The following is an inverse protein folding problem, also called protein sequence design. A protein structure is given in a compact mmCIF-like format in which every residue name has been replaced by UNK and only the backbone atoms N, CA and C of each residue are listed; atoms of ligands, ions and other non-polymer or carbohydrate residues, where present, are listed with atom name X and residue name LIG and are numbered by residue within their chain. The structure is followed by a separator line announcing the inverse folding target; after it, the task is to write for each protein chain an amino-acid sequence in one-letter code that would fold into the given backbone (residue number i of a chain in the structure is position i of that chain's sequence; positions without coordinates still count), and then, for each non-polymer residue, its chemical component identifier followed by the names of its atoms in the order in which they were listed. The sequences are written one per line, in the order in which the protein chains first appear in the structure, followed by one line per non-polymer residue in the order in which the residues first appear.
data_IF_541015455484
#
_entry.id   IF_541015455484
#
_cell.length_a   1.000
_cell.length_b   1.000
_cell.length_c   1.000
_cell.angle_alpha   90.00
_cell.angle_beta   90.00
_cell.angle_gamma   90.00
#
_symmetry.space_group_name_H-M   'P 1'
#
loop_
_entity.id
_entity.type
_entity.pdbx_description
1 polymer ?
#
# COMPACT_ATOMS: atom_id res chain seq x y z
N UNK A 1 17.53 -23.62 -3.47
CA UNK A 1 18.17 -23.50 -2.20
C UNK A 1 19.75 -23.90 -1.86
N UNK A 2 21.02 -23.22 -1.96
CA UNK A 2 22.27 -24.44 -1.91
C UNK A 2 22.50 -24.60 -0.21
N UNK A 3 22.08 -23.72 0.10
CA UNK A 3 22.07 -24.30 1.73
C UNK A 3 21.29 -23.08 2.42
N UNK A 4 21.06 -23.44 3.65
CA UNK A 4 19.96 -22.13 5.03
C UNK A 4 18.71 -22.84 5.56
N UNK A 5 17.98 -22.55 5.65
CA UNK A 5 16.56 -22.54 6.80
C UNK A 5 15.83 -22.20 5.59
N UNK A 6 14.19 -22.77 5.27
CA UNK A 6 13.61 -22.99 4.83
C UNK A 6 12.07 -23.33 5.68
N UNK A 7 10.89 -22.45 6.08
CA UNK A 7 9.53 -22.73 6.64
C UNK A 7 8.83 -22.71 5.93
N UNK A 8 7.99 -23.40 5.26
CA UNK A 8 6.90 -23.26 4.55
C UNK A 8 5.14 -23.58 5.36
N UNK A 9 4.45 -22.92 5.10
CA UNK A 9 3.25 -23.11 5.48
C UNK A 9 2.42 -24.96 5.02
N UNK A 10 1.31 -25.07 5.90
CA UNK A 10 0.68 -26.00 4.89
C UNK A 10 0.66 -25.99 4.14
N UNK A 11 0.54 -25.21 2.97
CA UNK A 11 -0.38 -24.78 1.59
C UNK A 11 1.49 -24.81 0.95
N UNK A 12 2.76 -24.95 1.24
CA UNK A 12 3.76 -25.44 0.62
C UNK A 12 4.76 -23.85 0.10
N UNK A 13 4.15 -22.85 0.70
CA UNK A 13 4.39 -21.80 0.24
C UNK A 13 5.81 -21.24 1.35
N UNK A 14 6.47 -20.50 0.75
CA UNK A 14 7.72 -20.50 2.00
C UNK A 14 7.18 -19.21 2.30
N UNK A 15 7.58 -18.99 3.80
CA UNK A 15 6.91 -18.42 4.98
C UNK A 15 8.66 -17.56 5.69
N UNK A 16 9.48 -18.22 5.58
CA UNK A 16 10.67 -17.80 6.40
C UNK A 16 11.94 -18.23 5.21
N UNK A 17 13.19 -17.73 4.82
CA UNK A 17 13.75 -18.07 4.39
C UNK A 17 15.19 -17.44 4.28
N UNK A 18 16.25 -18.56 4.30
CA UNK A 18 17.66 -17.12 4.26
C UNK A 18 17.89 -16.88 3.03
N UNK A 19 16.74 -17.03 1.74
CA UNK A 19 17.03 -15.75 0.38
C UNK A 19 16.15 -14.21 0.60
N UNK A 20 15.00 -14.36 0.86
CA UNK A 20 14.60 -13.62 0.99
C UNK A 20 13.94 -13.04 2.31
N UNK A 21 13.92 -11.92 2.65
CA UNK A 21 13.42 -10.97 3.51
C UNK A 21 12.14 -11.04 4.27
N UNK A 22 11.92 -11.05 5.11
CA UNK A 22 10.52 -11.06 5.92
C UNK A 22 10.31 -9.80 6.02
N UNK A 23 8.82 -9.67 5.40
CA UNK A 23 8.03 -8.09 5.81
C UNK A 23 7.88 -8.27 7.07
N UNK A 24 8.26 -7.16 8.29
CA UNK A 24 7.48 -6.65 9.47
C UNK A 24 7.14 -5.78 9.87
N UNK A 25 6.10 -5.75 10.95
CA UNK A 25 5.92 -4.15 11.36
C UNK A 25 6.83 -3.49 11.65
N UNK A 26 6.68 -1.94 11.31
CA UNK A 26 7.99 -0.92 11.97
C UNK A 26 7.11 -0.14 13.34
N UNK A 27 6.38 0.43 12.31
CA UNK A 27 5.14 1.17 13.31
C UNK A 27 3.72 1.77 13.25
N UNK A 28 2.65 1.85 13.54
CA UNK A 28 1.18 2.42 13.13
C UNK A 28 1.62 3.79 13.86
N UNK A 29 0.12 4.50 13.12
CA UNK A 29 -0.20 5.72 13.64
C UNK A 29 -1.65 6.42 13.19
N UNK A 30 -2.34 7.10 13.29
CA UNK A 30 -3.63 8.30 12.77
C UNK A 30 -2.95 9.11 11.92
N UNK A 31 -3.55 9.82 10.86
CA UNK A 31 -2.97 11.02 9.43
C UNK A 31 -4.44 11.15 9.10
N UNK A 32 -4.05 12.67 9.08
CA UNK A 32 -5.66 13.29 8.57
C UNK A 32 -5.29 13.99 7.22
N UNK A 33 -6.44 13.45 6.10
CA UNK A 33 -6.07 14.47 4.54
C UNK A 33 -7.22 15.05 4.92
N UNK A 34 -6.71 16.67 4.64
CA UNK A 34 -7.35 18.16 4.83
C UNK A 34 -7.58 18.40 3.08
N UNK A 35 -8.68 18.87 3.29
CA UNK A 35 -8.78 19.65 1.68
C UNK A 35 -9.12 20.97 2.23
N UNK A 36 -9.10 22.24 1.30
CA UNK A 36 -9.69 23.53 1.33
C UNK A 36 -10.63 23.21 0.80
N UNK A 37 -10.94 23.09 -0.43
CA UNK A 37 -12.15 23.30 -1.20
C UNK A 37 -12.79 21.79 -1.62
N UNK A 38 -14.24 21.66 -2.14
CA UNK A 38 -14.95 20.96 -2.59
C UNK A 38 -14.40 19.86 -3.30
N UNK A 39 -14.03 20.99 -4.28
CA UNK A 39 -13.63 20.16 -5.81
C UNK A 39 -12.21 20.52 -6.06
N UNK A 40 -11.62 20.49 -4.97
CA UNK A 40 -9.88 20.64 -5.17
C UNK A 40 -9.48 19.35 -4.32
N UNK A 41 -7.71 19.13 -4.87
CA UNK A 41 -7.18 18.21 -4.04
C UNK A 41 -7.06 18.19 -2.54
N UNK A 42 -6.69 16.65 -1.39
CA UNK A 42 -6.61 16.74 -0.17
C UNK A 42 -4.84 16.75 -0.10
N UNK A 43 -4.84 16.70 1.11
CA UNK A 43 -2.98 16.23 1.53
C UNK A 43 -3.21 16.05 2.93
N UNK A 44 -2.45 14.66 2.93
CA UNK A 44 -2.13 14.20 3.74
C UNK A 44 -0.22 13.80 4.02
N UNK A 45 0.50 13.88 5.17
CA UNK A 45 2.01 13.23 5.11
C UNK A 45 1.54 12.71 6.41
N UNK A 46 2.92 11.85 6.51
CA UNK A 46 3.42 10.95 7.97
C UNK A 46 5.16 11.31 7.75
N UNK A 47 5.63 11.59 8.94
CA UNK A 47 6.79 11.45 9.25
C UNK A 47 7.03 9.75 10.04
N UNK A 48 7.64 9.24 9.52
CA UNK A 48 8.47 7.88 10.73
C UNK A 48 8.79 8.41 11.92
N UNK A 49 9.12 7.76 13.40
CA UNK A 49 9.16 7.91 14.34
C UNK A 49 10.74 8.07 14.15
N UNK A 50 11.28 6.74 13.54
CA UNK A 50 12.84 6.87 13.29
C UNK A 50 12.65 6.69 11.84
N UNK A 51 13.80 7.04 10.68
CA UNK A 51 14.22 6.20 9.47
C UNK A 51 14.03 5.03 9.52
N UNK A 52 13.09 4.80 8.56
CA UNK A 52 13.75 3.03 8.14
C UNK A 52 15.10 2.70 6.99
N UNK A 53 15.57 1.99 7.60
CA UNK A 53 17.70 1.83 6.97
C UNK A 53 17.50 0.72 6.10
N UNK A 54 16.59 0.41 5.86
CA UNK A 54 16.35 -0.24 4.46
C UNK A 54 16.54 -0.20 2.99
N UNK A 55 17.16 -0.94 2.52
CA UNK A 55 17.54 -0.70 0.75
C UNK A 55 16.38 -0.82 0.46
N UNK A 56 15.25 -1.38 0.64
CA UNK A 56 13.85 -1.43 -0.18
C UNK A 56 13.03 -0.24 0.97
N UNK A 57 12.21 0.19 0.09
CA UNK A 57 11.35 0.65 0.69
C UNK A 57 10.63 0.42 1.46
N UNK A 58 9.77 0.95 2.61
CA UNK A 58 8.79 0.46 3.25
C UNK A 58 7.29 0.30 2.80
N UNK A 59 6.34 -0.68 3.09
CA UNK A 59 5.46 -1.28 2.76
C UNK A 59 4.34 -0.19 3.86
N UNK A 60 3.65 0.54 3.29
CA UNK A 60 2.72 1.27 3.79
C UNK A 60 0.94 1.15 3.65
N UNK A 61 0.38 0.45 4.77
CA UNK A 61 -0.82 -0.17 4.63
C UNK A 61 -1.89 1.09 5.28
N UNK A 62 -2.95 1.45 5.07
CA UNK A 62 -3.73 1.94 5.39
C UNK A 62 -5.30 1.35 5.56
N UNK A 63 -6.29 2.06 6.88
CA UNK A 63 -7.41 2.36 6.50
C UNK A 63 -8.34 3.20 6.93
N UNK A 64 -9.51 3.33 6.11
CA UNK A 64 -10.41 4.78 6.49
C UNK A 64 -11.10 4.52 7.96
N UNK A 65 -10.73 5.41 9.10
CA UNK A 65 -11.71 5.64 10.27
C UNK A 65 -12.78 6.19 10.58
N UNK A 66 -13.03 7.23 9.96
CA UNK A 66 -13.87 8.15 9.73
C UNK A 66 -13.50 8.91 8.51
N UNK A 67 -13.97 9.83 7.48
CA UNK A 67 -14.40 10.48 6.57
C UNK A 67 -16.07 11.67 6.48
N UNK A 68 -15.66 12.61 5.94
CA UNK A 68 -16.78 13.37 5.87
C UNK A 68 -17.04 13.30 3.93
N UNK A 69 -16.66 12.75 3.56
CA UNK A 69 -16.82 12.09 1.74
C UNK A 69 -16.67 10.71 1.69
N UNK A 70 -17.84 10.02 0.96
CA UNK A 70 -18.01 8.93 0.13
C UNK A 70 -16.82 7.97 -0.43
N UNK A 71 -16.19 8.68 -1.12
CA UNK A 71 -14.97 8.25 -2.05
C UNK A 71 -13.49 8.87 -1.76
N UNK A 72 -12.78 7.88 -1.94
CA UNK A 72 -11.38 8.68 -1.78
C UNK A 72 -10.24 8.00 -2.59
N UNK A 73 -9.60 8.72 -3.31
CA UNK A 73 -8.30 8.08 -4.10
C UNK A 73 -6.81 8.57 -3.92
N UNK A 74 -6.34 8.27 -4.17
CA UNK A 74 -4.43 8.31 -3.61
C UNK A 74 -3.74 8.49 -4.92
N UNK A 75 -3.02 9.45 -4.70
CA UNK A 75 -1.58 9.12 -5.00
C UNK A 75 -0.72 9.60 -3.40
N UNK A 76 0.03 8.04 -3.84
CA UNK A 76 1.39 8.19 -2.29
C UNK A 76 2.57 8.21 -2.98
N UNK A 77 3.16 8.88 -2.49
CA UNK A 77 4.73 9.06 -2.64
C UNK A 77 5.54 8.60 -1.06
N UNK A 78 6.30 7.67 -1.39
CA UNK A 78 6.87 7.10 0.25
C UNK A 78 8.45 8.44 -0.06
N UNK A 79 9.12 8.78 1.41
CA UNK A 79 9.78 9.79 1.35
C UNK A 79 11.06 9.32 1.72
N UNK A 80 11.79 9.96 1.99
CA UNK A 80 13.11 9.90 1.59
C UNK A 80 13.82 8.56 0.98
N UNK A 81 14.92 8.06 0.75
CA UNK A 81 15.75 7.16 0.30
C UNK A 81 16.30 5.70 0.50
N UNK A 82 16.76 4.96 -0.41
CA UNK A 82 17.02 3.69 0.00
C UNK A 82 18.23 3.65 1.05
N UNK A 83 18.19 3.34 2.93
CA UNK A 83 18.69 3.31 3.77
C UNK A 83 18.66 4.58 4.70
N UNK A 84 17.44 5.25 4.27
CA UNK A 84 16.96 6.05 4.86
C UNK A 84 15.81 7.17 4.73
N UNK A 85 14.77 5.74 4.72
CA UNK A 85 12.91 6.49 4.49
C UNK A 85 12.85 6.73 5.33
N UNK A 86 11.97 8.53 5.36
CA UNK A 86 11.51 9.06 6.12
C UNK A 86 10.02 9.08 6.79
N UNK A 87 9.13 8.61 5.62
CA UNK A 87 7.88 8.72 6.02
C UNK A 87 7.02 8.48 4.40
N UNK A 88 5.69 9.07 4.34
CA UNK A 88 4.98 8.89 2.94
C UNK A 88 4.01 10.52 2.97
N UNK A 89 4.08 10.97 2.03
CA UNK A 89 2.92 11.46 1.60
C UNK A 89 1.37 11.29 0.93
N UNK A 90 0.55 11.39 0.54
CA UNK A 90 -0.76 11.43 0.11
C UNK A 90 -0.76 12.26 -0.65
N UNK A 91 -1.44 12.54 -1.81
CA UNK A 91 -2.25 13.57 -2.41
C UNK A 91 -3.54 12.77 -2.45
N UNK A 92 -4.93 13.48 -2.17
CA UNK A 92 -6.03 12.54 -2.46
C UNK A 92 -6.80 13.45 -3.50
N UNK A 93 -7.66 12.85 -4.52
CA UNK A 93 -9.43 13.15 -5.00
C UNK A 93 -10.51 12.23 -4.76
N UNK A 94 -11.33 12.82 -4.45
CA UNK A 94 -12.51 12.65 -4.30
C UNK A 94 -13.36 12.59 -5.28
N UNK A 95 -14.62 11.74 -5.70
CA UNK A 95 -15.46 11.76 -6.97
C UNK A 95 -16.57 12.07 -6.58
N UNK A 96 -17.21 13.80 -6.81
CA UNK A 96 -18.72 14.15 -6.01
C UNK A 96 -17.95 15.68 -5.85
N UNK A 97 -19.57 16.20 -5.96
CA UNK A 97 -19.67 17.96 -5.26
C UNK A 97 -20.11 17.96 -4.22
N UNK A 98 -19.41 18.83 -3.74
CA UNK A 98 -20.31 19.84 -2.74
C UNK A 98 -20.15 19.17 -1.05
N UNK A 99 -19.19 18.36 -0.60
CA UNK A 99 -18.19 18.12 0.43
C UNK A 99 -17.07 18.10 0.61
N UNK A 100 -16.11 18.77 1.61
CA UNK A 100 -15.09 18.92 1.93
C UNK A 100 -14.37 17.28 1.59
N UNK A 101 -13.47 16.84 1.21
CA UNK A 101 -12.64 15.55 1.18
C UNK A 101 -11.81 15.09 2.87
N UNK A 102 -12.15 15.56 3.94
CA UNK A 102 -11.58 15.32 4.75
C UNK A 102 -11.68 14.00 5.37
N UNK A 103 -10.92 13.46 5.42
CA UNK A 103 -10.48 11.88 6.20
C UNK A 103 -9.53 11.32 7.08
N UNK A 104 -9.70 10.89 8.31
CA UNK A 104 -9.08 10.13 9.62
C UNK A 104 -9.16 8.71 9.01
N UNK A 105 -7.30 8.92 8.67
CA UNK A 105 -6.73 7.35 8.55
C UNK A 105 -5.90 6.40 9.71
N UNK A 106 -6.00 5.48 9.94
CA UNK A 106 -5.35 4.62 11.02
C UNK A 106 -3.57 4.30 9.25
N UNK A 107 -2.75 4.19 9.86
CA UNK A 107 -1.45 3.65 9.00
C UNK A 107 -0.77 2.74 9.69
N UNK A 108 -0.36 1.52 9.13
CA UNK A 108 0.33 0.84 9.38
C UNK A 108 2.26 0.73 7.65
N UNK A 109 3.15 1.31 9.12
CA UNK A 109 4.20 1.02 8.10
C UNK A 109 5.32 0.23 8.49
N UNK A 110 5.53 -1.15 7.79
CA UNK A 110 5.64 -1.86 7.43
C UNK A 110 7.52 -2.32 6.88
N UNK A 111 8.40 -2.74 7.36
CA UNK A 111 9.54 -2.95 6.71
C UNK A 111 10.47 -3.94 6.35
N UNK A 112 11.26 -4.42 5.73
CA UNK A 112 12.28 -5.47 5.52
C UNK A 112 13.18 -5.57 7.00
N UNK A 113 12.88 -6.66 7.90
CA UNK A 113 14.00 -7.48 8.96
C UNK A 113 15.65 -7.07 8.23
N UNK A 114 15.77 -5.94 9.48
CA UNK A 114 17.32 -5.40 9.49
C UNK A 114 17.66 -5.42 10.37
N UNK A 115 17.44 -5.68 11.37
CA UNK A 115 18.06 -5.79 13.10
C UNK A 115 18.12 -7.09 13.70
N UNK A 116 19.36 -7.26 14.46
CA UNK A 116 18.98 -8.65 15.55
C UNK A 116 18.15 -8.09 16.43
N UNK A 117 17.96 -9.19 17.07
CA UNK A 117 17.07 -9.78 18.41
C UNK A 117 17.36 -8.56 19.44
N UNK A 118 16.52 -8.32 19.80
CA UNK A 118 16.33 -7.56 21.17
C UNK A 118 15.99 -8.98 22.09
N UNK A 119 15.62 -9.84 22.28
CA UNK A 119 14.87 -10.87 22.52
C UNK A 119 16.38 -11.37 23.25
N UNK A 120 16.48 -12.08 24.62
CA UNK A 120 17.39 -12.98 25.41
C UNK A 120 17.50 -14.40 24.61
N UNK A 121 16.56 -14.86 24.22
CA UNK A 121 16.22 -16.30 23.61
C UNK A 121 15.56 -15.72 22.25
N UNK A 122 15.79 -16.68 21.40
CA UNK A 122 15.06 -16.91 19.92
C UNK A 122 15.88 -17.36 18.55
N UNK A 123 15.28 -17.09 17.61
CA UNK A 123 15.99 -17.45 16.11
C UNK A 123 16.16 -16.31 15.24
N UNK A 124 17.52 -16.67 14.56
CA UNK A 124 18.31 -15.54 13.67
C UNK A 124 18.73 -15.77 12.20
N UNK A 125 17.79 -15.11 11.45
CA UNK A 125 18.69 -15.95 10.24
C UNK A 125 19.27 -14.31 9.33
N UNK A 126 20.40 -15.37 8.73
CA UNK A 126 21.59 -14.38 8.13
C UNK A 126 21.21 -14.80 6.58
N UNK A 127 21.62 -14.23 5.27
CA UNK A 127 21.30 -13.84 4.13
C UNK A 127 23.46 -14.09 4.38
N UNK A 128 23.64 -14.68 2.54
CA UNK A 128 25.34 -14.87 2.71
C UNK A 128 26.12 -13.93 2.76
N UNK A 129 25.35 -13.00 2.81
CA UNK A 129 25.98 -11.41 3.01
C UNK A 129 26.23 -11.22 4.47
N UNK A 130 25.75 -11.94 5.23
CA UNK A 130 25.96 -11.50 6.73
C UNK A 130 24.57 -10.44 7.29
N UNK A 131 23.33 -10.40 6.22
CA UNK A 131 22.62 -9.10 6.09
C UNK A 131 21.16 -10.58 7.33
N UNK A 132 20.89 -9.59 8.34
CA UNK A 132 19.86 -10.17 9.10
C UNK A 132 18.65 -10.16 7.71
N UNK A 133 17.70 -11.12 7.66
CA UNK A 133 16.80 -11.94 6.66
C UNK A 133 15.51 -12.14 7.98
N UNK A 134 15.91 -12.48 8.95
CA UNK A 134 14.22 -12.70 9.94
C UNK A 134 15.09 -12.62 11.40
N UNK A 135 14.41 -12.05 12.02
CA UNK A 135 14.45 -12.48 13.68
C UNK A 135 13.03 -12.68 14.36
N UNK A 136 13.30 -13.28 15.45
CA UNK A 136 12.46 -14.29 16.10
C UNK A 136 11.68 -12.94 16.97
N UNK A 137 12.11 -11.85 17.63
CA UNK A 137 11.63 -10.66 18.48
C UNK A 137 10.65 -9.98 17.13
N UNK A 138 10.56 -10.30 15.87
CA UNK A 138 10.35 -9.27 15.03
C UNK A 138 8.28 -9.67 14.80
N UNK A 139 7.83 -8.38 14.67
CA UNK A 139 6.25 -9.10 14.23
C UNK A 139 5.82 -9.13 13.11
N UNK A 140 6.04 -10.08 12.68
CA UNK A 140 5.99 -10.65 11.04
C UNK A 140 4.54 -10.34 10.70
N UNK A 141 4.47 -9.40 9.39
CA UNK A 141 3.62 -8.99 9.07
C UNK A 141 2.53 -10.47 8.41
N UNK A 142 1.42 -10.36 8.46
CA UNK A 142 0.45 -11.65 8.19
C UNK A 142 -0.41 -10.96 6.80
N UNK A 143 0.04 -11.11 5.68
CA UNK A 143 -0.71 -11.10 4.53
C UNK A 143 -2.68 -12.31 4.40
N UNK A 144 -3.08 -11.12 4.16
CA UNK A 144 -5.11 -11.70 4.43
C UNK A 144 -5.46 -12.09 2.66
N UNK A 145 -5.15 -11.10 2.05
CA UNK A 145 -5.85 -11.05 0.79
C UNK A 145 -5.00 -10.27 -0.34
N UNK A 146 -5.05 -10.14 -1.61
CA UNK A 146 -4.31 -9.99 -2.81
C UNK A 146 -5.27 -9.69 -3.67
N UNK A 147 -5.54 -8.47 -4.53
CA UNK A 147 -5.86 -8.30 -5.69
C UNK A 147 -5.07 -9.11 -6.43
N UNK A 148 -6.38 -9.91 -7.41
CA UNK A 148 -5.66 -11.02 -8.35
C UNK A 148 -6.47 -10.75 -9.65
N UNK A 149 -7.42 -10.46 -10.15
CA UNK A 149 -8.06 -10.01 -11.28
C UNK A 149 -8.75 -8.41 -11.18
N UNK A 150 -8.50 -7.78 -12.33
CA UNK A 150 -8.83 -6.68 -13.08
C UNK A 150 -10.12 -6.75 -13.99
N UNK A 151 -11.53 -5.53 -13.62
CA UNK A 151 -12.14 -5.36 -14.73
C UNK A 151 -11.78 -4.12 -15.09
N UNK A 152 -11.71 -4.18 -16.35
CA UNK A 152 -11.53 -2.89 -17.03
C UNK A 152 -13.15 -1.83 -17.29
N UNK A 153 -13.15 -0.83 -16.76
CA UNK A 153 -14.43 0.26 -16.89
C UNK A 153 -14.01 1.61 -17.93
N UNK A 154 -14.25 1.43 -19.28
CA UNK A 154 -13.63 2.54 -20.42
C UNK A 154 -14.54 3.93 -19.43
N UNK A 155 -13.40 5.08 -19.99
CA UNK A 155 -13.49 6.72 -19.27
C UNK A 155 -14.46 7.01 -19.47
N UNK A 156 -15.43 7.77 -18.48
CA UNK A 156 -16.72 8.34 -18.24
C UNK A 156 -16.38 9.67 -18.67
N UNK A 157 -16.94 10.46 -19.75
CA UNK A 157 -16.80 12.01 -20.05
C UNK A 157 -17.26 13.02 -18.67
N UNK A 158 -17.96 12.44 -17.91
CA UNK A 158 -18.38 12.99 -17.21
C UNK A 158 -17.66 13.36 -15.93
N UNK A 159 -16.95 12.73 -15.47
CA UNK A 159 -15.47 12.67 -14.63
C UNK A 159 -14.44 12.71 -14.85
N UNK A 160 -14.23 13.71 -15.90
CA UNK A 160 -12.62 13.61 -16.77
C UNK A 160 -12.08 13.36 -17.03
N UNK A 161 -12.57 12.17 -18.19
CA UNK A 161 -11.85 10.81 -18.55
C UNK A 161 -11.04 9.94 -17.94
N UNK A 162 -11.53 9.62 -16.60
CA UNK A 162 -11.28 8.28 -15.75
C UNK A 162 -11.46 7.49 -15.87
N UNK A 163 -10.34 6.14 -16.39
CA UNK A 163 -10.81 5.08 -16.79
C UNK A 163 -10.64 4.19 -15.49
N UNK A 164 -11.29 2.90 -15.07
CA UNK A 164 -11.20 2.56 -14.03
C UNK A 164 -10.63 0.67 -14.20
N UNK A 165 -9.60 0.31 -13.28
CA UNK A 165 -9.40 -1.19 -13.29
C UNK A 165 -9.76 -1.47 -11.75
N UNK A 166 -11.43 -2.27 -11.64
CA UNK A 166 -11.28 -2.52 -10.64
C UNK A 166 -11.23 -4.52 -10.20
N UNK A 167 -11.11 -4.33 -8.88
CA UNK A 167 -10.03 -5.14 -8.17
C UNK A 167 -11.40 -6.68 -8.21
N UNK A 168 -12.97 -6.01 -7.63
CA UNK A 168 -13.78 -6.71 -7.19
C UNK A 168 -13.07 -7.64 -5.77
N UNK A 169 -12.36 -7.34 -4.83
CA UNK A 169 -12.22 -8.41 -4.00
C UNK A 169 -13.09 -7.51 -2.79
N UNK A 170 -13.31 -8.60 -2.25
CA UNK A 170 -13.66 -8.40 -0.72
C UNK A 170 -13.50 -7.60 0.19
N UNK A 171 -13.59 -6.36 0.60
CA UNK A 171 -13.22 -5.80 1.60
C UNK A 171 -14.08 -5.63 3.05
N UNK A 172 -13.26 -5.83 4.17
CA UNK A 172 -14.19 -5.26 5.60
C UNK A 172 -13.73 -4.50 5.78
N UNK A 173 -14.44 -3.73 6.74
CA UNK A 173 -14.17 -2.22 7.25
C UNK A 173 -12.67 -1.98 8.51
N UNK A 174 -12.47 -3.46 8.52
CA UNK A 174 -11.00 -3.21 9.23
C UNK A 174 -9.65 -3.83 8.53
N UNK A 175 -10.27 -3.83 7.11
CA UNK A 175 -8.93 -4.16 6.48
C UNK A 175 -7.85 -2.70 5.99
N UNK A 176 -6.66 -3.50 6.03
CA UNK A 176 -5.60 -2.16 5.82
C UNK A 176 -5.09 -2.54 4.63
N UNK A 177 -5.68 -1.71 3.23
CA UNK A 177 -5.09 -1.75 2.17
C UNK A 177 -3.31 -1.15 1.61
N UNK A 178 -2.59 -1.96 1.03
CA UNK A 178 -1.18 -1.41 0.75
C UNK A 178 -1.54 -0.14 -0.14
N UNK A 179 -1.38 0.74 0.18
CA UNK A 179 -1.18 1.96 -0.77
C UNK A 179 0.18 2.69 -1.14
N UNK A 180 1.17 1.92 -1.02
CA UNK A 180 2.66 2.46 -1.47
C UNK A 180 2.67 1.03 -2.48
N UNK A 181 1.80 0.12 -3.03
CA UNK A 181 1.98 -0.90 -3.85
C UNK A 181 1.74 0.31 -5.43
N UNK A 182 1.19 1.24 -5.08
CA UNK A 182 1.26 2.24 -6.36
C UNK A 182 2.23 3.65 -6.01
N UNK A 183 3.30 3.41 -5.28
CA UNK A 183 4.14 4.69 -5.12
C UNK A 183 4.25 5.21 -6.58
N UNK A 184 3.95 6.50 -6.22
CA UNK A 184 4.62 7.95 -7.14
C UNK A 184 3.57 7.53 -8.46
N UNK A 185 2.75 6.75 -8.09
CA UNK A 185 1.46 6.12 -9.24
C UNK A 185 2.16 4.90 -10.57
N UNK A 186 0.78 4.60 -10.63
CA UNK A 186 1.55 3.38 -11.80
C UNK A 186 1.38 3.54 -13.72
N UNK A 187 1.84 5.18 -13.72
CA UNK A 187 1.21 5.10 -15.11
C UNK A 187 2.21 4.90 -16.28
N UNK A 188 3.17 4.01 -15.36
CA UNK A 188 4.05 3.48 -16.81
C UNK A 188 3.30 1.95 -17.43
N UNK A 189 2.70 1.23 -16.44
CA UNK A 189 1.62 0.31 -17.52
C UNK A 189 0.40 1.09 -18.74
N UNK A 190 0.93 2.28 -19.02
CA UNK A 190 -0.82 2.46 -19.57
C UNK A 190 0.14 3.73 -20.45
N UNK A 191 0.87 3.54 -21.50
CA UNK A 191 1.92 4.49 -21.91
C UNK A 191 1.58 5.92 -22.77
N UNK A 192 0.38 6.49 -22.13
CA UNK A 192 -0.68 7.64 -22.55
C UNK A 192 -0.80 7.78 -21.21
N UNK A 193 -1.53 7.85 -20.07
CA UNK A 193 -2.04 8.27 -19.03
C UNK A 193 -0.80 9.02 -18.05
N UNK A 194 -1.13 10.41 -17.47
CA UNK A 194 -0.49 11.62 -17.24
C UNK A 194 -0.47 11.22 -15.47
N UNK A 195 -1.26 10.22 -15.26
CA UNK A 195 -1.44 10.04 -13.76
C UNK A 195 -1.93 8.71 -13.30
N UNK A 196 -1.83 7.96 -12.62
CA UNK A 196 -2.21 6.49 -11.83
C UNK A 196 -2.73 6.59 -10.51
N UNK A 197 -3.39 6.31 -9.57
CA UNK A 197 -3.87 6.42 -8.53
C UNK A 197 -4.29 5.45 -8.01
N UNK A 198 -4.95 5.10 -6.71
CA UNK A 198 -5.29 3.70 -5.90
C UNK A 198 -7.03 4.51 -5.36
N UNK A 199 -8.04 4.23 -5.48
CA UNK A 199 -9.28 4.22 -4.45
C UNK A 199 -9.27 3.16 -3.62
N UNK A 200 -9.20 3.94 -2.40
CA UNK A 200 -9.25 2.99 -1.47
C UNK A 200 -10.79 2.63 -0.62
N UNK A 201 -11.60 3.93 -1.29
CA UNK A 201 -13.18 4.42 -0.61
C UNK A 201 -14.17 4.84 -1.72
N UNK A 202 -15.44 4.10 -1.90
CA UNK A 202 -16.53 4.15 -2.64
C UNK A 202 -17.97 3.99 -2.28
N UNK A 203 -18.82 5.18 -2.10
CA UNK A 203 -19.82 4.73 -1.94
C UNK A 203 -20.03 4.28 -0.06
N UNK A 204 -19.22 4.97 0.37
CA UNK A 204 -19.05 4.50 2.12
C UNK A 204 -18.19 2.99 2.33
N UNK A 205 -17.99 2.41 1.21
CA UNK A 205 -17.46 1.12 1.62
C UNK A 205 -15.97 1.27 1.18
N UNK A 206 -15.15 0.31 1.80
CA UNK A 206 -13.32 -0.10 1.24
C UNK A 206 -13.55 -0.74 0.09
N UNK A 207 -12.53 -0.08 -0.98
CA UNK A 207 -12.51 -0.82 -2.52
C UNK A 207 -11.01 -0.78 -2.91
N UNK A 208 -10.74 -1.44 -3.52
CA UNK A 208 -9.55 -0.92 -4.44
C UNK A 208 -9.89 -1.32 -5.57
N UNK A 209 -9.66 -0.27 -6.30
CA UNK A 209 -9.65 0.02 -7.77
C UNK A 209 -8.53 1.15 -7.94
N UNK A 210 -7.97 0.40 -9.51
CA UNK A 210 -6.84 1.79 -9.79
C UNK A 210 -7.55 2.36 -11.01
N UNK A 211 -7.16 3.92 -10.63
CA UNK A 211 -7.74 5.18 -11.79
C UNK A 211 -6.77 5.61 -12.54
N UNK A 212 -6.99 5.99 -13.77
CA UNK A 212 -5.93 6.80 -14.66
C UNK A 212 -6.52 7.77 -15.05
N UNK A 213 -5.83 8.79 -15.90
CA UNK A 213 -6.00 9.77 -15.90
C UNK A 213 -5.67 9.93 -17.86
N UNK A 214 -7.32 10.07 -18.50
CA UNK A 214 -6.45 10.52 -20.36
C UNK A 214 -6.57 12.01 -20.41
N UNK A 215 -5.24 12.65 -20.52
CA UNK A 215 -4.86 13.72 -21.00
C UNK A 215 -5.39 14.00 -23.13
N UNK A 216 -5.43 13.08 -23.23
CA UNK A 216 -5.35 12.95 -24.91
C UNK A 216 -6.65 11.96 -25.35
N UNK A 217 -7.27 12.70 -26.36
CA UNK A 217 -8.70 12.33 -27.02
C UNK A 217 -8.73 11.43 -28.04
N UNK A 218 -7.29 11.27 -28.79
CA UNK A 218 -6.91 10.45 -29.46
C UNK A 218 -6.47 8.97 -29.38
N UNK A 219 -6.04 8.96 -28.34
CA UNK A 219 -5.19 7.78 -27.48
C UNK A 219 -6.47 6.45 -27.06
N UNK A 220 -6.50 5.62 -27.69
CA UNK A 220 -7.34 4.57 -26.97
C UNK A 220 -6.75 4.25 -26.50
N UNK A 221 -7.43 3.52 -24.26
CA UNK A 221 -6.48 2.42 -23.70
C UNK A 221 -6.32 1.09 -24.40
N UNK A 222 -5.12 0.86 -25.67
CA UNK A 222 -5.52 -0.25 -26.65
C UNK A 222 -4.90 -1.56 -25.34
N UNK A 223 -3.98 -0.98 -24.27
CA UNK A 223 -3.29 -1.69 -23.22
C UNK A 223 -4.25 -1.47 -22.52
N UNK A 224 -4.67 -2.72 -21.34
CA UNK A 224 -5.67 -2.62 -20.33
C UNK A 224 -3.92 -2.90 -19.42
N UNK A 225 -4.44 -4.17 -18.51
CA UNK A 225 -3.32 -4.38 -17.69
C UNK A 225 -2.45 -5.45 -18.59
N UNK A 226 -3.07 -5.49 -19.89
CA UNK A 226 -2.09 -6.62 -20.79
C UNK A 226 -1.77 -8.12 -20.13
N UNK A 227 -3.18 -8.59 -19.65
CA UNK A 227 -2.59 -9.71 -18.59
C UNK A 227 -2.48 -9.51 -17.64
N UNK A 228 -1.36 -8.74 -16.63
CA UNK A 228 -1.01 -7.93 -15.60
C UNK A 228 -1.83 -8.02 -14.51
N UNK A 229 -1.25 -9.47 -13.79
CA UNK A 229 -2.32 -9.57 -12.31
C UNK A 229 -1.25 -8.24 -11.14
N UNK A 230 -1.79 -6.96 -11.04
CA UNK A 230 -1.62 -6.02 -9.98
C UNK A 230 -1.83 -6.66 -8.65
N UNK A 231 -0.79 -7.30 -7.93
CA UNK A 231 -1.09 -8.46 -6.42
C UNK A 231 -0.70 -6.59 -5.21
N UNK A 232 -1.87 -6.55 -5.17
CA UNK A 232 -1.69 -5.35 -3.95
C UNK A 232 -2.41 -5.86 -2.86
N UNK A 233 -1.50 -6.20 -1.82
CA UNK A 233 -1.81 -7.04 -0.43
C UNK A 233 -2.81 -6.28 0.34
N UNK A 234 -3.71 -7.08 0.91
CA UNK A 234 -4.73 -6.58 2.42
C UNK A 234 -4.38 -7.08 3.47
N UNK A 235 -4.51 -6.61 4.64
CA UNK A 235 -3.44 -7.10 6.00
C UNK A 235 -4.27 -6.83 6.71
N UNK A 236 -4.47 -7.82 8.30
CA UNK A 236 -4.95 -7.14 9.36
C UNK A 236 -4.17 -6.98 10.33
N UNK A 237 -4.17 -5.91 11.03
CA UNK A 237 -3.38 -5.20 11.78
C UNK A 237 -3.48 -4.91 13.70
N UNK A 238 -4.24 -6.55 13.76
CA UNK A 238 -5.13 -6.28 15.20
C UNK A 238 -3.84 -5.70 16.04
N UNK A 239 -3.86 -5.14 17.14
CA UNK A 239 -3.41 -4.09 18.24
C UNK A 239 -2.79 -5.26 19.54
N UNK A 240 -3.01 -6.63 19.82
CA UNK A 240 -2.48 -7.85 20.24
C UNK A 240 -1.19 -7.61 19.87
N UNK A 241 -1.10 -7.57 18.25
CA UNK A 241 0.21 -8.16 17.81
C UNK A 241 1.28 -7.17 17.32
N UNK A 242 0.33 -5.95 16.42
CA UNK A 242 0.95 -4.58 16.08
C UNK A 242 0.92 -3.42 16.97
N UNK A 243 1.56 -3.58 17.76
CA UNK A 243 1.93 -2.22 18.55
C UNK A 243 2.96 -1.11 18.42
N UNK A 244 2.71 0.09 18.99
CA UNK A 244 3.89 0.39 18.71
C UNK A 244 4.84 -0.01 20.17
N UNK A 245 6.09 0.02 20.44
CA UNK A 245 6.81 -0.25 21.29
C UNK A 245 7.38 1.57 22.11
#
# INVERSE_FOLDING_TARGET
MSYGLSATNNGGSVVISSDYKTLVFSERGNFQILSRYSDGEGYGAVTFVKPIQTQEPPQIFVRCISASHPALSFYTRVLGSPGNWTGFSVVSAALGGGVVQNFNLEYVSCKYSDKKSVDEYGLEIYDAQEGVVYTSSDRVVRFGKFTKNWTYVPPQVAYGRVAVFNSNLPLAHDDFISISSVDRGNAWFMGSVDYAGLRIREGGAPVIKILTNLNRTDIGLFQGTAGSAFSIPVCKFPIERYYND
#
